data_IF_751612189241
#
_entry.id   IF_751612189241
#
_cell.length_a   1.000
_cell.length_b   1.000
_cell.length_c   1.000
_cell.angle_alpha   90.00
_cell.angle_beta   90.00
_cell.angle_gamma   90.00
#
_symmetry.space_group_name_H-M   'P 1'
#
loop_
_entity.id
_entity.type
_entity.pdbx_description
1 polymer ?
#
# COMPACT_ATOMS: atom_id res chain seq x y z
N UNK A 1 -4.38 16.70 7.03
CA UNK A 1 -3.98 15.45 7.56
C UNK A 1 -5.32 14.69 8.42
N UNK A 2 -5.65 13.47 7.61
CA UNK A 2 -6.51 12.50 8.50
C UNK A 2 -6.28 11.49 8.67
N UNK A 3 -6.59 11.02 10.14
CA UNK A 3 -5.99 10.25 10.88
C UNK A 3 -7.33 8.94 10.73
N UNK A 4 -6.73 8.01 10.63
CA UNK A 4 -8.00 6.87 11.11
C UNK A 4 -8.05 6.05 12.29
N UNK A 5 -9.21 6.23 12.66
CA UNK A 5 -9.02 5.07 14.38
C UNK A 5 -10.11 4.06 13.80
N UNK A 6 -10.01 2.74 14.23
CA UNK A 6 -10.94 1.81 14.41
C UNK A 6 -11.61 1.91 16.17
N UNK A 7 -13.03 2.25 15.69
CA UNK A 7 -14.22 2.00 17.07
C UNK A 7 -13.46 0.48 17.51
N UNK A 8 -13.62 0.18 18.80
CA UNK A 8 -13.74 -0.42 19.49
C UNK A 8 -14.64 -0.43 20.64
N UNK A 9 -15.51 -1.75 21.14
CA UNK A 9 -16.14 -1.82 22.00
C UNK A 9 -15.30 -1.78 23.23
N UNK A 10 -15.60 -0.91 24.00
CA UNK A 10 -15.07 -0.94 25.60
C UNK A 10 -16.36 -1.07 26.47
N UNK A 11 -16.13 -1.09 27.78
CA UNK A 11 -16.73 -2.01 28.88
C UNK A 11 -17.98 -0.71 29.02
N UNK A 12 -17.63 0.51 29.18
CA UNK A 12 -18.89 1.62 29.95
C UNK A 12 -18.85 2.40 27.77
N UNK A 13 -18.06 2.84 27.36
CA UNK A 13 -18.08 3.56 26.23
C UNK A 13 -17.25 3.23 25.21
N UNK A 14 -17.60 3.05 23.89
CA UNK A 14 -17.26 3.14 23.01
C UNK A 14 -15.53 3.47 22.83
N UNK A 15 -14.20 3.05 22.47
CA UNK A 15 -12.99 3.83 22.34
C UNK A 15 -12.52 3.48 20.73
N UNK A 16 -12.10 4.98 20.15
CA UNK A 16 -11.34 4.87 19.27
C UNK A 16 -9.49 4.50 19.64
N UNK A 17 -8.87 3.93 19.06
CA UNK A 17 -7.58 3.83 19.13
C UNK A 17 -6.99 4.18 17.91
N UNK A 18 -5.81 5.41 18.46
CA UNK A 18 -5.01 6.64 17.26
C UNK A 18 -3.95 5.70 17.83
N UNK A 19 -2.87 5.89 16.56
CA UNK A 19 -1.82 5.72 16.55
C UNK A 19 -0.54 6.77 17.30
N UNK A 20 0.40 6.24 18.12
CA UNK A 20 1.48 7.37 19.17
C UNK A 20 1.62 8.42 18.27
N UNK A 21 2.10 7.54 16.79
CA UNK A 21 2.40 8.71 15.87
C UNK A 21 1.51 9.44 15.41
N UNK A 22 0.69 10.16 16.07
CA UNK A 22 -0.26 11.44 15.69
C UNK A 22 -0.06 12.59 15.01
N UNK A 23 1.24 12.81 14.20
CA UNK A 23 1.70 14.30 13.93
C UNK A 23 0.28 15.32 13.77
N UNK A 24 0.63 16.20 14.21
CA UNK A 24 -0.99 17.35 14.10
C UNK A 24 -2.29 17.07 15.03
N UNK A 25 -2.39 15.91 16.05
CA UNK A 25 -3.32 15.60 17.28
C UNK A 25 -2.48 15.35 18.25
N UNK A 26 -2.50 16.87 19.27
CA UNK A 26 -2.03 16.40 20.60
C UNK A 26 -2.77 15.59 21.41
N UNK A 27 -2.13 15.22 22.51
CA UNK A 27 -3.66 15.06 23.28
C UNK A 27 -3.88 15.76 24.11
N UNK A 28 -5.40 15.68 24.18
CA UNK A 28 -6.61 16.94 25.02
C UNK A 28 -7.20 17.12 23.86
N UNK A 29 -6.95 17.59 23.23
CA UNK A 29 -7.64 18.28 21.52
C UNK A 29 -9.00 17.51 21.43
N UNK A 30 -10.01 18.02 21.46
CA UNK A 30 -11.15 17.59 20.51
C UNK A 30 -11.31 17.34 18.95
N UNK A 31 -11.80 15.92 18.52
CA UNK A 31 -11.27 15.49 17.33
C UNK A 31 -13.04 15.31 16.58
N UNK A 32 -13.05 15.72 15.07
CA UNK A 32 -14.66 15.49 14.83
C UNK A 32 -14.50 13.78 14.33
N UNK A 33 -15.28 13.14 14.45
CA UNK A 33 -15.16 11.65 13.99
C UNK A 33 -16.19 11.53 12.46
N UNK A 34 -16.11 11.35 11.41
CA UNK A 34 -16.88 11.44 10.31
C UNK A 34 -16.32 10.00 9.96
N UNK A 35 -17.89 9.33 9.58
CA UNK A 35 -18.10 7.71 8.75
C UNK A 35 -17.20 7.93 7.82
N UNK A 36 -16.69 6.77 7.67
CA UNK A 36 -15.99 6.70 5.95
C UNK A 36 -16.67 6.42 5.12
N UNK A 37 -17.71 7.07 4.69
CA UNK A 37 -18.54 6.47 3.81
C UNK A 37 -18.21 7.12 2.33
N UNK A 38 -17.11 8.04 2.38
CA UNK A 38 -17.31 8.79 0.75
C UNK A 38 -16.49 7.60 -0.36
N UNK A 39 -17.13 7.83 -1.30
CA UNK A 39 -16.66 7.27 -2.61
C UNK A 39 -16.02 8.39 -3.02
N UNK A 40 -14.81 8.50 -2.95
CA UNK A 40 -13.75 9.24 -3.49
C UNK A 40 -13.91 8.99 -4.98
N UNK A 41 -14.44 10.36 -5.46
CA UNK A 41 -14.28 10.40 -7.12
C UNK A 41 -13.02 11.10 -7.10
N UNK A 42 -12.06 9.83 -7.95
CA UNK A 42 -10.58 10.13 -8.47
C UNK A 42 -10.82 11.20 -9.71
N UNK A 43 -10.46 12.19 -9.27
CA UNK A 43 -9.91 12.87 -10.74
C UNK A 43 -8.73 12.41 -11.57
N UNK A 44 -8.98 11.89 -12.60
CA UNK A 44 -8.22 11.00 -13.18
C UNK A 44 -6.61 10.84 -12.90
N UNK A 45 -6.06 9.86 -12.17
CA UNK A 45 -5.40 9.48 -12.10
C UNK A 45 -5.09 8.04 -12.59
N UNK A 46 -4.78 7.73 -13.24
CA UNK A 46 -5.15 6.28 -13.73
C UNK A 46 -5.54 5.44 -12.68
N UNK A 47 -6.30 4.43 -13.33
CA UNK A 47 -6.75 3.41 -11.46
C UNK A 47 -5.91 2.45 -12.16
N UNK A 48 -5.42 1.96 -10.28
CA UNK A 48 -4.57 1.35 -10.09
C UNK A 48 -5.36 -0.51 -10.90
N UNK A 49 -4.16 -0.80 -11.02
CA UNK A 49 -4.78 -2.61 -11.41
C UNK A 49 -4.30 -3.79 -10.28
N UNK A 50 -5.33 -4.22 -10.46
CA UNK A 50 -5.61 -5.15 -9.17
C UNK A 50 -5.64 -6.50 -9.78
N UNK A 51 -4.49 -7.59 -9.00
CA UNK A 51 -4.23 -8.93 -9.17
C UNK A 51 -4.39 -9.79 -7.94
N UNK A 52 -5.45 -10.60 -8.31
CA UNK A 52 -6.08 -11.47 -7.49
C UNK A 52 -6.65 -10.66 -5.94
N UNK A 53 -7.11 -9.44 -5.62
CA UNK A 53 -8.12 -9.09 -5.41
C UNK A 53 -9.48 -8.83 -5.14
N UNK A 54 -10.34 -9.61 -4.51
CA UNK A 54 -11.73 -9.35 -4.74
C UNK A 54 -12.49 -8.50 -4.66
N UNK A 55 -11.56 -7.81 -3.29
CA UNK A 55 -12.20 -6.50 -2.35
C UNK A 55 -10.98 -5.96 -1.93
N UNK A 56 -10.92 -4.82 -1.63
CA UNK A 56 -10.25 -3.93 -0.61
C UNK A 56 -11.16 -2.96 -0.09
N UNK A 57 -11.26 -2.29 1.30
CA UNK A 57 -11.96 -1.42 1.79
C UNK A 57 -11.65 0.12 1.29
N UNK A 58 -12.29 1.10 1.03
CA UNK A 58 -12.33 2.13 -0.04
C UNK A 58 -11.11 2.82 1.06
N UNK A 59 -10.91 2.74 2.43
CA UNK A 59 -9.91 3.37 3.75
C UNK A 59 -8.56 3.06 2.58
N UNK A 60 -8.70 1.75 2.52
CA UNK A 60 -7.08 1.49 1.57
C UNK A 60 -6.56 1.64 0.55
N UNK A 61 -8.21 1.58 -0.26
CA UNK A 61 -7.62 2.58 -1.56
C UNK A 61 -7.10 3.62 -1.71
N UNK A 62 -7.61 4.56 -0.91
CA UNK A 62 -7.16 5.69 -0.73
C UNK A 62 -5.81 5.82 -0.08
N UNK A 63 -5.26 5.49 0.87
CA UNK A 63 -3.91 5.12 1.15
C UNK A 63 -2.86 4.97 -0.20
N UNK A 64 -3.49 4.17 -0.63
CA UNK A 64 -2.99 3.06 -1.56
C UNK A 64 -2.52 4.38 -2.83
N UNK A 65 -3.72 5.14 -3.23
CA UNK A 65 -3.70 5.92 -4.04
C UNK A 65 -3.04 7.12 -3.80
N UNK A 66 -2.63 7.47 -2.38
CA UNK A 66 -1.58 8.87 -2.00
C UNK A 66 -0.62 8.19 -1.80
N UNK A 67 -0.18 6.97 -1.54
CA UNK A 67 1.36 6.52 -1.69
C UNK A 67 1.68 6.30 -3.15
N UNK A 68 0.75 6.24 -4.11
CA UNK A 68 1.04 6.22 -5.52
C UNK A 68 1.34 7.78 -5.83
N UNK A 69 0.47 8.76 -5.55
CA UNK A 69 1.00 10.06 -5.48
C UNK A 69 2.39 10.79 -4.76
N UNK A 70 2.33 10.59 -3.85
CA UNK A 70 3.62 10.65 -2.54
C UNK A 70 5.01 10.54 -4.09
N UNK A 71 5.04 8.99 -4.47
CA UNK A 71 6.04 8.25 -5.00
C UNK A 71 6.37 8.93 -6.38
N UNK A 72 4.93 9.13 -7.09
CA UNK A 72 5.24 9.58 -8.21
C UNK A 72 5.58 11.18 -8.41
N UNK A 73 5.39 12.11 -7.33
CA UNK A 73 6.05 13.31 -7.15
C UNK A 73 7.52 13.31 -7.21
N UNK A 74 8.37 12.46 -6.09
CA UNK A 74 9.95 12.16 -5.23
C UNK A 74 10.53 11.02 -6.61
N UNK A 75 9.73 10.07 -7.73
CA UNK A 75 10.20 9.50 -8.08
C UNK A 75 9.87 10.07 -9.38
N UNK A 76 11.38 9.98 -10.40
CA UNK A 76 11.36 10.41 -11.74
C UNK A 76 11.10 9.19 -12.83
N UNK A 77 11.99 8.07 -12.41
CA UNK A 77 12.45 7.04 -13.29
C UNK A 77 12.07 5.50 -12.38
N UNK A 78 10.38 5.25 -12.94
CA UNK A 78 10.48 3.82 -12.33
C UNK A 78 9.33 3.50 -13.68
N UNK A 79 9.51 1.69 -13.22
CA UNK A 79 9.02 1.11 -14.60
C UNK A 79 7.15 0.76 -13.76
N UNK A 80 7.54 0.39 -12.43
CA UNK A 80 6.03 0.06 -11.90
C UNK A 80 6.21 0.50 -9.95
N UNK A 81 5.39 0.62 -9.63
CA UNK A 81 5.23 0.45 -7.94
C UNK A 81 4.03 -0.32 -8.04
N UNK A 82 3.84 -1.59 -6.90
CA UNK A 82 3.49 -2.20 -6.40
C UNK A 82 3.11 -2.33 -4.78
N UNK A 83 2.09 -2.34 -4.66
CA UNK A 83 1.53 -2.69 -2.92
C UNK A 83 0.91 -4.16 -3.17
N UNK A 84 1.45 -4.85 -1.47
CA UNK A 84 1.62 -5.98 -1.74
C UNK A 84 1.58 -6.47 -0.02
N UNK A 85 1.64 -7.56 0.37
CA UNK A 85 1.52 -7.87 1.88
C UNK A 85 0.21 -7.89 2.60
N UNK A 86 0.04 -8.02 3.79
CA UNK A 86 -1.18 -8.40 4.70
C UNK A 86 -1.68 -6.97 4.67
N UNK A 87 -1.43 -5.97 4.16
CA UNK A 87 -2.46 -4.50 4.18
C UNK A 87 -3.27 -4.77 3.05
N UNK A 88 -2.81 -5.51 2.03
CA UNK A 88 -4.18 -5.84 1.55
C UNK A 88 -5.04 -7.03 1.67
N UNK A 89 -4.69 -7.64 2.86
CA UNK A 89 -5.75 -8.72 3.67
C UNK A 89 -7.20 -7.92 3.81
N UNK A 90 -7.88 -8.75 4.27
CA UNK A 90 -9.55 -8.27 4.36
C UNK A 90 -9.58 -7.81 6.40
N UNK A 91 -9.54 -6.60 6.58
CA UNK A 91 -9.94 -5.96 7.87
C UNK A 91 -8.31 -4.99 8.39
N UNK A 92 -7.88 -4.97 8.96
CA UNK A 92 -6.93 -3.46 9.77
C UNK A 92 -5.53 -4.10 10.50
N UNK A 93 -5.54 -5.44 10.51
CA UNK A 93 -4.21 -6.71 11.04
C UNK A 93 -3.16 -5.87 10.27
N UNK A 94 -2.46 -5.52 10.18
CA UNK A 94 -1.30 -4.89 9.58
C UNK A 94 -0.49 -3.97 10.46
N UNK A 95 1.08 -4.05 10.32
CA UNK A 95 1.72 -3.12 10.98
C UNK A 95 2.15 -2.64 9.78
N UNK A 96 2.58 -2.96 8.86
CA UNK A 96 3.27 -1.97 7.50
C UNK A 96 2.66 -1.92 5.94
N UNK A 97 3.53 -1.41 5.64
CA UNK A 97 2.53 -1.57 3.95
C UNK A 97 4.05 -2.29 2.94
N UNK A 98 4.10 -3.24 2.46
CA UNK A 98 5.05 -3.86 1.26
C UNK A 98 4.95 -2.89 0.09
N UNK A 99 5.68 -2.11 -0.02
CA UNK A 99 6.02 -1.18 -1.26
C UNK A 99 7.28 -1.83 -2.50
N UNK A 100 6.93 -2.40 -3.74
CA UNK A 100 7.92 -3.23 -4.41
C UNK A 100 8.07 -1.78 -5.49
N UNK A 101 9.22 -1.43 -5.43
CA UNK A 101 9.22 -0.29 -6.61
C UNK A 101 10.53 -1.02 -7.74
N UNK A 102 9.94 -1.12 -8.74
CA UNK A 102 10.43 -1.95 -10.36
C UNK A 102 11.16 -0.31 -10.84
N UNK A 103 12.38 -0.27 -10.95
CA UNK A 103 13.66 0.65 -11.59
C UNK A 103 14.82 0.21 -12.06
N UNK A 104 15.35 0.92 -13.05
CA UNK A 104 16.27 0.61 -13.93
C UNK A 104 17.61 0.80 -12.59
N UNK A 105 17.28 1.78 -12.13
CA UNK A 105 18.46 2.96 -11.44
C UNK A 105 18.23 2.26 -9.97
N UNK A 106 19.62 2.85 -9.09
CA UNK A 106 19.26 2.35 -7.88
C UNK A 106 18.69 3.60 -7.16
N UNK A 107 17.52 3.90 -6.56
CA UNK A 107 17.10 5.18 -5.87
C UNK A 107 17.69 4.85 -4.15
N UNK A 108 17.41 6.43 -4.12
CA UNK A 108 18.26 6.52 -2.85
C UNK A 108 16.57 6.55 -1.34
N UNK A 109 16.18 5.79 -0.80
CA UNK A 109 15.17 5.48 0.04
C UNK A 109 15.12 6.46 0.93
N UNK A 110 16.55 7.06 1.55
CA UNK A 110 16.49 6.91 3.03
C UNK A 110 15.78 8.31 3.32
N UNK A 111 14.71 9.55 2.01
CA UNK A 111 13.79 10.72 2.52
C UNK A 111 12.48 9.43 1.94
N UNK A 112 12.41 8.53 1.57
CA UNK A 112 11.38 8.28 1.45
C UNK A 112 10.58 7.86 2.34
N UNK A 113 11.18 6.76 3.04
CA UNK A 113 10.29 6.13 4.19
C UNK A 113 10.05 7.32 5.19
N UNK A 114 10.56 8.02 6.01
CA UNK A 114 10.12 8.72 6.65
C UNK A 114 9.21 9.99 6.32
N UNK A 115 8.87 9.83 4.81
CA UNK A 115 8.40 11.11 3.85
C UNK A 115 6.58 10.12 3.95
N UNK A 116 6.81 8.89 3.41
CA UNK A 116 5.48 7.94 3.58
C UNK A 116 5.18 7.69 5.30
N UNK A 117 5.91 7.76 6.31
CA UNK A 117 5.61 7.05 7.64
C UNK A 117 4.87 8.47 8.17
N UNK A 118 4.90 9.64 8.19
CA UNK A 118 4.99 10.63 8.25
C UNK A 118 3.11 11.19 7.80
N UNK A 119 3.29 10.85 6.39
CA UNK A 119 1.87 11.45 5.47
C UNK A 119 1.07 10.59 5.74
N UNK A 120 1.57 8.66 5.81
CA UNK A 120 0.72 8.37 6.00
C UNK A 120 0.03 7.54 7.48
N UNK A 121 1.08 7.62 7.96
CA UNK A 121 0.97 7.45 9.82
C UNK A 121 0.94 5.69 9.36
N UNK A 122 1.67 4.96 8.48
CA UNK A 122 1.62 3.35 8.59
C UNK A 122 3.08 3.60 7.37
N UNK A 123 4.03 2.64 8.81
CA UNK A 123 5.37 2.24 8.07
C UNK A 123 5.65 1.48 6.93
N UNK A 124 6.45 2.16 6.00
CA UNK A 124 6.73 1.43 4.93
C UNK A 124 7.50 0.54 4.51
N UNK A 125 7.61 -0.33 4.00
CA UNK A 125 8.45 -1.93 3.94
C UNK A 125 8.91 -1.48 2.27
N UNK A 126 9.89 -0.63 2.30
CA UNK A 126 9.93 -0.94 0.72
C UNK A 126 11.59 -1.16 -0.12
N UNK A 127 10.99 -1.74 -0.72
CA UNK A 127 12.14 -2.98 -1.58
C UNK A 127 12.22 -2.37 -3.35
N UNK A 128 13.20 -2.22 -3.88
CA UNK A 128 13.96 -1.93 -5.10
C UNK A 128 14.46 -3.19 -5.49
N UNK A 129 13.55 -2.88 -7.05
CA UNK A 129 13.88 -4.36 -8.02
C UNK A 129 14.19 -3.52 -9.47
N UNK A 130 15.23 -4.38 -10.24
CA UNK A 130 14.99 -3.95 -11.58
C UNK A 130 13.84 -5.65 -11.88
N UNK A 131 13.32 -5.36 -13.06
CA UNK A 131 12.76 -5.99 -13.86
C UNK A 131 13.24 -7.15 -14.07
N UNK A 132 14.68 -7.20 -14.27
CA UNK A 132 15.05 -8.81 -15.06
C UNK A 132 15.66 -9.50 -13.79
N UNK A 133 15.70 -9.14 -12.44
CA UNK A 133 16.08 -9.60 -10.91
C UNK A 133 14.60 -9.96 -10.56
N UNK A 134 13.39 -9.22 -10.80
CA UNK A 134 12.20 -9.26 -10.08
C UNK A 134 11.60 -10.69 -10.95
N UNK A 135 11.86 -10.82 -12.14
CA UNK A 135 11.61 -11.89 -13.35
C UNK A 135 12.19 -13.17 -12.78
N UNK A 136 13.62 -13.09 -12.55
CA UNK A 136 14.35 -14.02 -11.81
C UNK A 136 13.76 -14.64 -10.58
N UNK A 137 13.48 -13.88 -9.94
CA UNK A 137 13.27 -14.29 -8.53
C UNK A 137 11.89 -14.93 -8.26
N UNK A 138 11.28 -14.43 -9.49
CA UNK A 138 9.80 -15.35 -9.47
C UNK A 138 9.64 -16.82 -9.47
N UNK A 139 11.00 -17.13 -10.45
CA UNK A 139 11.41 -18.58 -10.38
C UNK A 139 11.99 -19.86 -9.44
N UNK A 140 12.37 -18.38 -8.79
CA UNK A 140 13.76 -19.16 -7.79
C UNK A 140 13.01 -18.58 -6.03
N UNK A 141 12.67 -17.71 -6.07
CA UNK A 141 12.36 -16.68 -4.67
C UNK A 141 10.74 -16.89 -3.94
N UNK A 142 10.75 -17.80 -2.83
CA UNK A 142 8.86 -17.58 -2.53
C UNK A 142 8.85 -16.27 -1.79
N UNK A 143 9.88 -15.22 -1.40
CA UNK A 143 9.05 -14.22 -1.41
C UNK A 143 8.71 -13.59 -2.26
N UNK A 144 9.00 -13.15 -3.48
CA UNK A 144 8.44 -12.64 -4.52
C UNK A 144 7.50 -13.33 -5.13
N UNK A 145 7.71 -14.78 -5.37
CA UNK A 145 5.72 -15.05 -5.82
C UNK A 145 5.06 -14.72 -4.36
N UNK A 146 5.18 -14.53 -3.53
CA UNK A 146 4.11 -14.79 -2.37
C UNK A 146 3.97 -13.02 -2.47
N UNK A 147 4.62 -12.13 -3.01
CA UNK A 147 4.55 -10.33 -2.84
C UNK A 147 3.76 -10.44 -4.02
N UNK A 148 3.98 -11.06 -5.35
CA UNK A 148 2.94 -10.78 -6.20
C UNK A 148 1.63 -11.88 -6.55
N UNK A 149 1.66 -12.95 -5.51
CA UNK A 149 0.77 -13.39 -5.73
C UNK A 149 -0.86 -12.53 -5.40
N UNK A 150 -0.74 -11.33 -4.82
CA UNK A 150 -1.74 -11.03 -4.23
C UNK A 150 -1.28 -9.62 -4.43
N UNK A 151 -1.44 -8.21 -5.36
CA UNK A 151 -1.47 -6.98 -5.27
C UNK A 151 -2.22 -6.40 -6.20
N UNK A 152 -1.37 -4.92 -5.63
CA UNK A 152 -2.27 -3.46 -6.58
C UNK A 152 -1.43 -2.97 -7.26
N UNK A 153 -0.97 -2.81 -8.60
CA UNK A 153 0.09 -2.04 -9.48
C UNK A 153 -0.47 -0.77 -9.31
N UNK A 154 0.33 0.44 -9.54
CA UNK A 154 0.38 1.65 -10.29
C UNK A 154 -0.16 1.72 -11.85
N UNK A 155 0.56 0.60 -12.50
CA UNK A 155 0.93 0.51 -14.17
C UNK A 155 0.49 -0.86 -13.94
N UNK A 156 0.25 -1.19 -15.46
CA UNK A 156 -0.32 -2.71 -16.14
C UNK A 156 1.28 -3.59 -15.47
N UNK A 157 0.97 -4.46 -15.42
CA UNK A 157 2.14 -5.44 -15.07
C UNK A 157 2.46 -5.94 -17.05
N UNK A 158 3.87 -5.94 -16.88
CA UNK A 158 4.24 -6.08 -18.10
C UNK A 158 4.34 -7.95 -18.86
N UNK A 159 3.48 -8.20 -19.64
CA UNK A 159 2.84 -9.48 -20.02
C UNK A 159 3.94 -11.00 -19.59
N UNK A 160 5.29 -10.78 -19.80
CA UNK A 160 6.24 -11.90 -19.41
C UNK A 160 5.76 -12.35 -17.67
N UNK A 161 5.74 -10.93 -16.53
CA UNK A 161 5.36 -11.13 -15.42
C UNK A 161 4.16 -11.81 -15.02
N UNK A 162 3.53 -11.03 -15.79
CA UNK A 162 1.56 -11.18 -15.43
C UNK A 162 1.33 -12.98 -15.71
N UNK A 163 2.08 -13.36 -16.80
CA UNK A 163 1.93 -15.14 -16.95
C UNK A 163 2.53 -15.59 -15.76
N UNK A 164 3.78 -15.36 -15.15
CA UNK A 164 4.46 -15.77 -14.20
C UNK A 164 3.38 -15.96 -12.89
N UNK A 165 2.65 -14.89 -12.47
CA UNK A 165 1.57 -14.19 -11.69
C UNK A 165 0.76 -15.71 -11.79
N UNK A 166 0.09 -15.74 -12.73
CA UNK A 166 -0.62 -16.61 -13.14
C UNK A 166 -0.74 -17.99 -12.87
N UNK A 167 0.57 -18.48 -13.03
CA UNK A 167 1.08 -19.97 -12.55
C UNK A 167 0.60 -19.75 -10.92
N UNK A 168 0.80 -18.68 -10.26
CA UNK A 168 1.18 -19.12 -8.97
C UNK A 168 -0.39 -18.98 -8.18
N UNK A 169 -1.59 -18.69 -9.17
CA UNK A 169 -2.57 -18.85 -8.50
C UNK A 169 -3.10 -20.48 -8.51
N UNK A 170 -3.77 -20.54 -6.99
CA UNK A 170 -3.98 -21.72 -6.71
C UNK A 170 -5.02 -22.44 -7.30
N UNK A 171 -4.65 -23.99 -7.86
CA UNK A 171 -6.03 -24.54 -8.54
C UNK A 171 -6.96 -24.48 -7.57
N UNK A 172 -8.34 -23.95 -8.87
CA UNK A 172 -9.23 -24.25 -7.75
C UNK A 172 -9.41 -25.84 -7.49
#
# INVERSE_FOLDING_TARGET
MELVGKISKGSKMDQIYISKNRYGFPIGNYVIITPLTRELESKDKGKPYFYNIQSIEPIKLNIINEIFSILNKKIRDYENIIITGSFLDKGFYFNDIDILIICKEKLNLENLKPLIDNQIGIKPHIILINNQSLIQGLSTDPLYQSMLSKCISKKRIIFKLKRKIRQLEPSK
#
